data_IF_503195678396
#
_entry.id   IF_503195678396
#
_cell.length_a   1.000
_cell.length_b   1.000
_cell.length_c   1.000
_cell.angle_alpha   90.00
_cell.angle_beta   90.00
_cell.angle_gamma   90.00
#
_symmetry.space_group_name_H-M   'P 1'
#
loop_
_entity.id
_entity.type
_entity.pdbx_description
1 polymer ?
#
# COMPACT_ATOMS: atom_id res chain seq x y z
N UNK A 1 -42.48 -15.71 -3.49
CA UNK A 1 -41.11 -16.01 -2.88
C UNK A 1 -40.13 -14.47 -2.72
N UNK A 2 -40.45 -14.44 -1.25
CA UNK A 2 -39.69 -13.32 -0.51
C UNK A 2 -38.56 -13.52 -1.00
N UNK A 3 -38.38 -12.05 -1.19
CA UNK A 3 -36.90 -11.80 -1.14
C UNK A 3 -36.21 -10.66 -0.30
N UNK A 4 -37.00 -10.65 0.45
CA UNK A 4 -36.57 -9.56 1.70
C UNK A 4 -35.28 -9.66 3.10
N UNK A 5 -35.15 -11.17 2.41
CA UNK A 5 -34.06 -12.20 3.36
C UNK A 5 -32.66 -11.72 3.11
N UNK A 6 -32.09 -10.37 2.59
CA UNK A 6 -30.70 -10.27 2.46
C UNK A 6 -30.34 -10.16 3.79
N UNK A 7 -29.29 -10.43 3.94
CA UNK A 7 -28.40 -9.91 5.33
C UNK A 7 -28.27 -8.71 4.69
N UNK A 8 -28.87 -7.87 6.00
CA UNK A 8 -28.40 -6.60 6.50
C UNK A 8 -27.40 -6.23 7.55
N UNK A 9 -26.28 -5.65 7.06
CA UNK A 9 -25.25 -5.79 8.26
C UNK A 9 -25.83 -4.50 8.72
N UNK A 10 -25.54 -4.18 10.25
CA UNK A 10 -26.01 -3.04 10.97
C UNK A 10 -25.20 -1.93 9.86
N UNK A 11 -25.70 -0.31 9.88
CA UNK A 11 -24.29 0.50 9.93
C UNK A 11 -24.02 0.45 11.16
N UNK A 12 -22.49 0.81 10.45
CA UNK A 12 -21.58 0.63 11.51
C UNK A 12 -21.88 2.14 12.34
N UNK A 13 -21.32 2.12 14.07
CA UNK A 13 -21.78 3.49 14.91
C UNK A 13 -20.73 4.26 14.35
N UNK A 14 -21.47 5.56 14.84
CA UNK A 14 -21.33 7.02 14.19
C UNK A 14 -19.70 6.95 14.65
N UNK A 15 -18.55 7.31 14.33
CA UNK A 15 -17.56 7.16 14.13
C UNK A 15 -16.89 8.98 14.20
N UNK A 16 -16.90 9.65 15.37
CA UNK A 16 -16.35 10.93 15.51
C UNK A 16 -15.00 11.03 15.44
N UNK A 17 -14.98 11.46 14.28
CA UNK A 17 -12.84 11.82 13.69
C UNK A 17 -12.35 12.98 15.08
N UNK A 18 -11.15 12.60 15.07
CA UNK A 18 -10.42 13.60 16.39
C UNK A 18 -10.26 14.45 15.29
N UNK A 19 -10.00 15.66 15.91
CA UNK A 19 -9.77 17.03 15.13
C UNK A 19 -7.90 16.43 14.50
N UNK A 20 -7.47 16.38 13.29
CA UNK A 20 -5.94 16.52 12.68
C UNK A 20 -5.41 16.99 13.04
N UNK A 21 -3.85 16.79 13.55
CA UNK A 21 -2.63 18.31 13.85
C UNK A 21 -2.54 18.62 11.99
N UNK A 22 -2.63 19.98 11.95
CA UNK A 22 -2.27 20.02 10.42
C UNK A 22 -0.79 20.26 10.37
N UNK A 23 -0.17 19.79 9.45
CA UNK A 23 1.60 19.35 9.04
C UNK A 23 1.52 20.34 8.24
N UNK A 24 2.99 21.30 8.66
CA UNK A 24 3.84 22.20 7.20
C UNK A 24 3.98 21.22 6.10
N UNK A 25 3.30 21.75 4.88
CA UNK A 25 4.15 21.26 3.69
C UNK A 25 5.69 21.41 3.01
N UNK A 26 6.32 20.31 2.83
CA UNK A 26 7.46 20.67 2.85
C UNK A 26 7.95 20.74 1.32
N UNK A 27 8.80 21.09 1.01
CA UNK A 27 9.66 21.25 -0.54
C UNK A 27 9.20 19.89 -1.30
N UNK A 28 9.04 19.51 -2.44
CA UNK A 28 9.43 17.95 -2.94
C UNK A 28 10.56 17.85 -3.60
N UNK A 29 11.71 17.31 -2.85
CA UNK A 29 13.09 17.10 -3.73
C UNK A 29 12.71 16.08 -4.64
N UNK A 30 13.97 16.15 -5.46
CA UNK A 30 14.36 14.83 -6.66
C UNK A 30 14.63 13.38 -5.98
N UNK A 31 14.16 12.71 -6.74
CA UNK A 31 14.74 11.11 -6.36
C UNK A 31 16.20 11.00 -5.77
N UNK A 32 16.36 9.94 -5.14
CA UNK A 32 17.30 10.09 -4.44
C UNK A 32 18.56 8.68 -4.98
N UNK A 33 17.65 7.96 -5.35
CA UNK A 33 18.13 6.72 -6.35
C UNK A 33 17.56 7.27 -8.13
N UNK A 34 18.17 6.62 -8.90
CA UNK A 34 17.92 7.31 -10.47
C UNK A 34 17.66 5.92 -11.24
N UNK A 35 18.26 4.64 -10.38
CA UNK A 35 17.63 3.54 -11.10
C UNK A 35 16.59 2.64 -10.26
N UNK A 36 15.42 2.64 -11.11
CA UNK A 36 14.36 1.81 -10.48
C UNK A 36 14.65 0.64 -10.07
N UNK A 37 14.42 -0.75 -9.06
CA UNK A 37 14.24 -1.47 -8.89
C UNK A 37 14.23 -2.56 -9.82
N UNK A 38 14.69 -3.76 -10.14
CA UNK A 38 14.44 -4.61 -10.84
C UNK A 38 13.13 -5.52 -10.39
N UNK A 39 12.23 -5.66 -11.28
CA UNK A 39 10.76 -6.37 -10.50
C UNK A 39 10.82 -7.61 -10.36
N UNK A 40 10.18 -8.17 -9.47
CA UNK A 40 10.31 -9.84 -8.93
C UNK A 40 9.95 -10.83 -9.67
N UNK A 41 9.10 -10.82 -10.63
CA UNK A 41 8.90 -11.61 -11.13
C UNK A 41 8.59 -10.57 -13.00
N UNK A 42 8.72 -11.44 -13.86
CA UNK A 42 7.82 -10.62 -15.34
C UNK A 42 6.47 -10.85 -15.14
N UNK A 43 6.38 -9.76 -16.00
CA UNK A 43 4.49 -9.41 -16.29
C UNK A 43 3.42 -10.83 -16.86
N UNK A 44 2.67 -11.02 -15.71
CA UNK A 44 1.81 -11.51 -15.66
C UNK A 44 0.68 -11.79 -16.84
N UNK A 45 0.15 -12.70 -17.57
CA UNK A 45 -0.77 -12.40 -18.17
C UNK A 45 -1.90 -12.00 -17.65
N UNK A 46 -2.98 -11.50 -18.02
CA UNK A 46 -4.35 -10.55 -17.84
C UNK A 46 -5.19 -11.38 -18.10
N UNK A 47 -6.59 -11.37 -17.88
CA UNK A 47 -7.25 -11.69 -18.63
C UNK A 47 -7.77 -10.32 -19.52
N UNK A 48 -7.46 -9.54 -19.45
CA UNK A 48 -7.89 -8.35 -19.96
C UNK A 48 -6.84 -8.20 -21.19
N UNK A 49 -5.77 -9.14 -21.32
CA UNK A 49 -4.74 -9.00 -22.44
C UNK A 49 -5.11 -9.06 -23.86
N UNK A 50 -6.33 -9.64 -24.15
CA UNK A 50 -7.06 -9.77 -25.89
C UNK A 50 -8.09 -8.29 -25.92
N UNK A 51 -8.09 -7.40 -24.78
CA UNK A 51 -8.56 -6.28 -25.33
C UNK A 51 -7.90 -4.82 -25.25
N UNK A 52 -6.69 -5.02 -23.98
CA UNK A 52 -5.83 -4.05 -23.81
C UNK A 52 -4.55 -4.34 -24.12
N UNK A 53 -3.47 -3.55 -24.14
CA UNK A 53 -1.73 -3.51 -24.18
C UNK A 53 -1.67 -3.26 -22.94
N UNK A 54 -1.28 -3.47 -21.62
CA UNK A 54 -0.84 -3.66 -20.77
C UNK A 54 1.10 -2.82 -20.25
N UNK A 55 1.63 -2.09 -19.92
CA UNK A 55 2.50 -1.58 -19.91
C UNK A 55 2.49 -1.34 -18.10
N UNK A 56 4.04 -1.79 -17.72
CA UNK A 56 4.39 -1.30 -16.15
C UNK A 56 5.28 -0.62 -16.21
N UNK A 57 5.08 0.46 -15.00
CA UNK A 57 5.62 1.56 -14.72
C UNK A 57 5.87 1.46 -13.31
N UNK A 58 7.63 1.76 -13.34
CA UNK A 58 8.51 2.17 -11.76
C UNK A 58 8.59 3.56 -11.54
N UNK A 59 8.07 3.79 -10.77
CA UNK A 59 7.79 5.38 -10.77
C UNK A 59 8.30 5.84 -9.12
N UNK A 60 9.64 6.69 -8.73
CA UNK A 60 9.99 7.23 -7.35
C UNK A 60 8.58 7.65 -7.13
N UNK A 61 8.26 7.17 -5.29
CA UNK A 61 7.95 8.00 -4.77
C UNK A 61 8.32 9.63 -4.42
N UNK A 62 7.71 10.48 -3.99
CA UNK A 62 7.54 11.83 -3.41
C UNK A 62 8.79 11.69 -2.13
N UNK A 63 10.11 12.36 -2.24
CA UNK A 63 10.77 12.72 -1.27
C UNK A 63 10.88 14.31 -1.24
N UNK A 64 11.36 14.66 0.78
CA UNK A 64 10.84 13.82 1.94
C UNK A 64 9.04 13.51 1.78
N UNK A 65 8.79 12.50 2.66
CA UNK A 65 7.33 11.74 2.79
C UNK A 65 6.78 12.46 4.37
N UNK A 66 5.52 12.82 4.02
CA UNK A 66 5.04 13.52 5.25
C UNK A 66 4.83 12.59 6.59
N UNK A 67 5.02 11.04 6.29
CA UNK A 67 5.11 10.14 7.18
C UNK A 67 6.03 10.14 7.63
N UNK A 68 6.35 10.00 9.16
CA UNK A 68 7.81 9.74 9.79
C UNK A 68 8.59 8.52 9.48
N UNK A 69 9.76 8.37 9.63
CA UNK A 69 10.27 6.62 9.23
C UNK A 69 10.09 5.85 10.79
N UNK A 70 9.03 5.54 11.00
CA UNK A 70 8.67 4.24 12.13
C UNK A 70 8.62 3.00 12.14
N UNK A 71 9.62 2.51 13.32
CA UNK A 71 9.48 1.12 13.05
C UNK A 71 8.33 0.27 12.99
N UNK A 72 8.66 -0.67 11.85
CA UNK A 72 7.02 -1.43 11.94
C UNK A 72 6.74 -2.14 13.10
N UNK A 73 5.81 -2.55 13.35
CA UNK A 73 5.26 -3.33 14.25
C UNK A 73 5.47 -4.64 14.19
N UNK A 74 6.14 -5.89 15.04
CA UNK A 74 5.97 -6.65 15.15
C UNK A 74 4.92 -7.73 14.17
N UNK A 75 5.59 -9.05 12.84
CA UNK A 75 4.44 -9.61 12.67
C UNK A 75 4.15 -10.19 13.39
N UNK A 76 2.48 -10.56 13.09
CA UNK A 76 2.06 -11.71 13.72
C UNK A 76 2.55 -12.97 13.54
N UNK A 77 3.02 -13.25 15.04
CA UNK A 77 3.22 -15.24 14.85
C UNK A 77 2.20 -15.99 14.86
N UNK A 78 2.53 -16.85 13.88
CA UNK A 78 1.48 -17.62 13.57
C UNK A 78 2.11 -18.91 14.72
N UNK A 79 0.51 -19.39 15.14
CA UNK A 79 0.26 -20.76 16.02
C UNK A 79 -0.76 -21.57 15.30
N UNK A 80 -1.09 -22.31 15.89
CA UNK A 80 -1.47 -23.57 15.69
C UNK A 80 -3.01 -23.35 16.75
N UNK A 81 -2.65 -22.54 17.74
CA UNK A 81 -3.92 -22.01 18.36
C UNK A 81 -4.76 -20.89 17.83
N UNK A 82 -5.61 -21.63 17.96
CA UNK A 82 -6.42 -20.17 17.05
C UNK A 82 -6.94 -18.99 17.80
N UNK A 83 -6.76 -18.71 19.54
CA UNK A 83 -7.09 -17.67 20.11
C UNK A 83 -5.61 -16.82 20.36
N UNK A 84 -3.94 -17.77 20.20
CA UNK A 84 -2.99 -17.35 20.73
C UNK A 84 -2.84 -16.51 18.78
N UNK A 85 -3.37 -16.80 18.15
CA UNK A 85 -3.40 -16.22 16.87
C UNK A 85 -3.89 -15.22 16.96
N UNK A 86 -5.45 -15.07 16.61
CA UNK A 86 -5.83 -14.07 17.18
C UNK A 86 -5.64 -12.72 17.93
N UNK A 87 -5.05 -13.06 18.91
CA UNK A 87 -4.89 -12.13 20.31
C UNK A 87 -3.15 -11.72 19.65
N UNK A 88 -2.57 -12.79 18.68
CA UNK A 88 -0.75 -11.78 18.16
C UNK A 88 -1.46 -11.06 17.26
N UNK A 89 -2.48 -11.11 16.22
CA UNK A 89 -2.90 -10.14 15.83
C UNK A 89 -3.73 -8.85 15.74
N UNK A 90 -3.95 -8.76 16.80
CA UNK A 90 -5.00 -8.13 17.81
C UNK A 90 -4.00 -7.07 18.21
N UNK A 91 -3.00 -7.82 18.74
CA UNK A 91 -1.84 -6.53 19.20
C UNK A 91 -1.12 -6.08 18.34
N UNK A 92 -0.41 -6.61 17.11
CA UNK A 92 -0.28 -5.96 15.37
C UNK A 92 -1.02 -5.49 15.54
N UNK A 93 -2.17 -4.84 14.94
CA UNK A 93 -3.38 -4.69 14.24
C UNK A 93 -3.46 -3.37 15.30
N UNK A 94 -3.56 -3.35 17.28
CA UNK A 94 -3.67 -2.43 17.92
C UNK A 94 -2.40 -1.38 18.05
N UNK A 95 -0.86 -1.80 17.62
CA UNK A 95 -0.01 -0.98 17.48
C UNK A 95 0.11 -0.25 16.40
N UNK A 96 -0.50 -0.34 14.89
CA UNK A 96 -0.62 -0.14 13.73
C UNK A 96 -1.64 1.19 14.24
N UNK A 97 -2.79 0.77 14.29
CA UNK A 97 -3.80 1.97 14.77
C UNK A 97 -2.94 2.91 15.89
N UNK A 98 -2.62 2.47 16.73
CA UNK A 98 -1.58 3.33 17.51
C UNK A 98 -0.61 4.54 16.67
N UNK A 99 0.07 3.64 16.49
CA UNK A 99 0.99 4.80 15.16
C UNK A 99 0.41 5.83 14.54
N UNK A 100 -0.85 5.18 13.68
CA UNK A 100 -1.76 6.01 12.78
C UNK A 100 -2.58 7.37 13.78
N UNK A 101 -2.68 7.09 14.79
CA UNK A 101 -3.41 7.76 15.90
C UNK A 101 -2.20 8.82 16.39
N UNK A 102 -0.96 8.34 16.63
CA UNK A 102 0.21 9.19 17.36
C UNK A 102 0.43 10.14 15.92
N UNK A 103 0.33 9.81 14.30
CA UNK A 103 0.44 10.43 13.34
C UNK A 103 -0.43 11.53 13.41
N UNK A 104 -1.58 11.06 13.27
CA UNK A 104 -2.98 12.06 13.26
C UNK A 104 -2.95 13.30 14.53
N UNK A 105 -2.41 12.52 15.56
CA UNK A 105 -1.98 13.94 16.44
C UNK A 105 -1.24 14.61 16.31
N UNK A 106 -0.01 14.89 15.63
CA UNK A 106 1.15 15.36 15.24
C UNK A 106 2.23 14.85 16.19
N UNK A 107 2.18 13.80 17.33
CA UNK A 107 3.20 13.23 18.31
C UNK A 107 4.45 13.27 17.91
N UNK A 108 4.27 12.40 16.47
CA UNK A 108 5.54 11.61 15.35
C UNK A 108 6.40 12.96 15.03
N UNK A 109 6.09 14.23 15.03
CA UNK A 109 6.53 15.52 14.34
C UNK A 109 8.15 15.86 14.55
N UNK A 110 8.60 15.07 16.01
CA UNK A 110 9.66 15.08 16.27
C UNK A 110 10.65 14.03 15.63
N UNK A 111 10.02 12.88 15.24
CA UNK A 111 10.39 12.44 14.35
C UNK A 111 11.00 12.77 13.20
N UNK A 112 12.74 12.22 12.51
CA UNK A 112 12.90 12.66 10.85
C UNK A 112 11.79 11.58 10.39
N UNK A 113 11.73 12.95 8.88
CA UNK A 113 10.72 12.31 8.00
C UNK A 113 10.96 11.56 7.02
N UNK A 114 9.99 10.59 5.99
CA UNK A 114 10.46 9.55 5.54
C UNK A 114 11.30 9.69 4.71
N UNK A 115 12.30 9.24 4.34
CA UNK A 115 13.47 9.74 3.29
C UNK A 115 13.81 8.52 2.47
N UNK A 116 13.54 7.47 3.31
CA UNK A 116 13.74 6.43 2.34
C UNK A 116 13.36 6.22 0.86
N UNK A 117 14.07 5.25 0.24
CA UNK A 117 14.17 5.86 -1.48
C UNK A 117 13.12 4.34 -1.78
N UNK A 118 11.87 4.79 -2.20
CA UNK A 118 10.44 4.57 -2.45
C UNK A 118 9.92 4.45 -3.91
N UNK A 119 9.38 2.97 -4.44
CA UNK A 119 9.27 2.91 -5.53
C UNK A 119 7.84 2.73 -5.59
N UNK A 120 6.90 3.39 -6.61
CA UNK A 120 5.45 2.94 -6.67
C UNK A 120 5.43 1.96 -8.19
N UNK A 121 5.16 1.01 -7.77
CA UNK A 121 4.76 0.02 -9.46
C UNK A 121 3.30 0.36 -9.84
N UNK A 122 3.24 0.80 -11.35
CA UNK A 122 1.47 1.03 -11.90
C UNK A 122 1.57 0.50 -12.88
N UNK A 123 0.56 -0.07 -13.55
CA UNK A 123 -0.13 -0.84 -14.46
C UNK A 123 -1.09 -0.26 -15.42
N UNK A 124 -0.32 0.79 -16.65
CA UNK A 124 -1.36 1.29 -17.53
C UNK A 124 -1.75 0.36 -18.47
N UNK A 125 -3.49 0.59 -18.46
CA UNK A 125 -3.72 -0.65 -19.80
C UNK A 125 -4.23 0.92 -20.84
N UNK A 126 -3.92 0.29 -22.12
CA UNK A 126 -4.09 1.08 -23.69
C UNK A 126 -5.31 0.20 -24.29
N UNK A 127 -6.43 0.00 -24.69
CA UNK A 127 -7.11 -0.69 -25.58
C UNK A 127 -6.82 -0.82 -26.53
N UNK A 128 -6.95 -2.02 -26.97
CA UNK A 128 -6.69 -1.80 -28.62
C UNK A 128 -7.20 -1.77 -29.97
N UNK A 129 -6.69 -1.08 -30.73
CA UNK A 129 -8.07 -0.34 -31.83
C UNK A 129 -8.37 -1.53 -32.29
N UNK A 130 -10.65 -1.53 -32.39
CA UNK A 130 -11.16 -1.82 -32.98
C UNK A 130 -10.70 -1.44 -34.28
N UNK A 131 -10.91 -2.37 -35.56
CA UNK A 131 -11.01 -1.11 -37.24
C UNK A 131 -12.80 -0.65 -36.95
N UNK A 132 -13.58 -1.09 -35.75
CA UNK A 132 -14.61 -0.86 -36.25
C UNK A 132 -14.72 1.37 -36.11
N UNK A 133 -13.70 1.22 -34.89
CA UNK A 133 -13.66 2.56 -34.11
C UNK A 133 -12.78 3.68 -34.17
N UNK A 134 -12.41 4.58 -35.16
CA UNK A 134 -10.87 5.41 -35.17
C UNK A 134 -11.12 6.45 -34.02
N UNK A 135 -11.67 5.95 -32.69
CA UNK A 135 -11.96 7.28 -31.39
C UNK A 135 -10.15 6.92 -30.50
N UNK A 136 -10.27 8.05 -30.04
CA UNK A 136 -8.81 8.10 -29.40
C UNK A 136 -8.89 7.30 -28.20
N UNK A 137 -7.53 6.67 -28.09
CA UNK A 137 -7.67 5.05 -27.25
C UNK A 137 -7.64 5.52 -25.71
N UNK A 138 -8.98 5.14 -25.03
CA UNK A 138 -9.12 5.32 -23.85
C UNK A 138 -7.72 4.80 -23.02
N UNK A 139 -7.33 5.19 -22.47
CA UNK A 139 -6.17 4.76 -21.16
C UNK A 139 -6.95 4.55 -19.51
N UNK A 140 -6.82 3.30 -19.34
CA UNK A 140 -7.10 2.75 -17.86
C UNK A 140 -5.98 2.91 -17.23
N UNK A 141 -6.04 3.51 -16.11
CA UNK A 141 -5.13 3.67 -15.15
C UNK A 141 -5.93 3.31 -13.41
N UNK A 142 -5.42 2.22 -12.91
CA UNK A 142 -5.96 1.63 -11.92
C UNK A 142 -4.95 2.17 -11.16
N UNK A 143 -5.77 3.01 -9.78
CA UNK A 143 -5.18 3.36 -8.51
C UNK A 143 -6.08 2.53 -7.35
N UNK A 144 -5.55 1.80 -6.69
CA UNK A 144 -6.25 1.41 -5.59
C UNK A 144 -6.15 2.31 -4.63
N UNK A 145 -7.26 2.31 -4.27
CA UNK A 145 -8.24 3.39 -2.81
C UNK A 145 -7.16 3.45 -1.94
N UNK A 146 -6.66 2.16 -1.12
CA UNK A 146 -5.88 2.02 -0.23
C UNK A 146 -4.25 2.31 -0.53
N UNK A 147 -4.16 2.50 -1.49
CA UNK A 147 -2.77 3.38 -2.14
C UNK A 147 -2.02 1.88 -1.85
N UNK A 148 -2.53 0.30 -2.19
CA UNK A 148 -1.97 -0.91 -1.95
C UNK A 148 -2.00 -1.10 -3.64
N UNK A 149 -1.18 -0.53 -4.54
CA UNK A 149 -0.98 -1.19 -6.37
C UNK A 149 -1.21 -2.89 -5.90
N UNK A 150 -1.63 -3.47 -6.82
CA UNK A 150 -1.87 -5.00 -7.25
C UNK A 150 -0.27 -5.87 -7.00
N UNK A 151 0.94 -4.75 -6.88
CA UNK A 151 2.12 -5.23 -7.21
C UNK A 151 2.91 -4.25 -5.82
N UNK A 152 2.70 -4.23 -4.94
CA UNK A 152 2.91 -3.80 -3.87
C UNK A 152 4.01 -4.40 -2.78
N UNK A 153 4.76 -5.09 -3.27
CA UNK A 153 5.82 -5.97 -3.16
C UNK A 153 7.07 -4.80 -2.38
N UNK A 154 7.22 -4.08 -3.00
CA UNK A 154 8.18 -3.08 -2.19
C UNK A 154 8.62 -2.83 -1.02
N UNK A 155 6.93 -2.48 -0.33
CA UNK A 155 7.01 -2.39 1.38
C UNK A 155 8.17 -3.52 1.56
N UNK A 156 7.57 -4.34 0.98
CA UNK A 156 8.02 -5.97 1.70
C UNK A 156 9.68 -6.29 1.40
N UNK A 157 9.98 -5.65 0.43
CA UNK A 157 11.71 -5.97 -0.17
C UNK A 157 12.49 -5.85 0.81
N UNK A 158 12.44 -4.74 1.78
CA UNK A 158 13.47 -3.91 2.49
C UNK A 158 13.56 -5.18 4.13
N UNK A 159 12.15 -5.99 3.88
CA UNK A 159 12.60 -6.77 4.92
C UNK A 159 12.85 -8.30 4.57
N UNK A 160 12.98 -8.41 3.11
CA UNK A 160 13.65 -9.63 2.67
C UNK A 160 15.16 -9.82 2.32
N UNK A 161 16.25 -8.47 1.82
CA UNK A 161 16.93 -7.93 2.07
C UNK A 161 18.14 -8.18 2.70
N UNK A 162 17.66 -8.04 4.48
CA UNK A 162 18.21 -7.82 5.02
C UNK A 162 18.18 -9.21 6.36
N UNK A 163 19.26 -10.26 5.84
CA UNK A 163 19.44 -11.85 6.52
C UNK A 163 19.59 -11.62 7.94
N UNK A 164 19.91 -10.34 8.37
CA UNK A 164 20.14 -10.09 10.23
C UNK A 164 18.57 -10.37 10.74
N UNK A 165 17.98 -10.20 10.49
CA UNK A 165 16.50 -9.81 11.20
C UNK A 165 16.20 -11.72 11.05
N UNK A 166 16.62 -12.97 10.32
CA UNK A 166 16.16 -14.46 10.43
C UNK A 166 16.58 -14.53 11.44
N UNK A 167 17.92 -14.32 12.37
CA UNK A 167 18.52 -15.35 13.04
C UNK A 167 18.26 -15.06 14.74
N UNK A 168 17.58 -14.64 14.96
CA UNK A 168 16.68 -14.11 16.44
C UNK A 168 15.68 -15.10 16.33
N UNK A 169 15.66 -16.13 15.95
CA UNK A 169 15.01 -17.32 16.63
C UNK A 169 15.28 -18.38 16.40
N UNK A 170 16.10 -19.17 17.70
CA UNK A 170 16.45 -20.43 18.52
C UNK A 170 15.95 -20.47 19.45
#
# INVERSE_FOLDING_TARGET
MDFSNSPTFPPPEPYELPPSYPKELVPIEGPLANNPPTLPSGRRRSLLDPWFTSSTHIIPVATPRTTPDVSLPPLPRWSANKEEFKASVMKTAECIISIKEKQWRGELDHLPRGRKSMWTCVNRYVRKRSEATAETGVTLFFAHANGFPKEARSLILEAFSNPSLLTSAS
#
